data_IF_679269671778
#
_entry.id   IF_679269671778
#
_cell.length_a   1.000
_cell.length_b   1.000
_cell.length_c   1.000
_cell.angle_alpha   90.00
_cell.angle_beta   90.00
_cell.angle_gamma   90.00
#
_symmetry.space_group_name_H-M   'P 1'
#
loop_
_entity.id
_entity.type
_entity.pdbx_description
1 polymer ?
#
# COMPACT_ATOMS: atom_id res chain seq x y z
N UNK A 1 -16.99 -28.58 36.72
CA UNK A 1 -16.20 -27.17 36.48
C UNK A 1 -16.19 -26.49 35.39
N UNK A 2 -17.12 -26.05 35.05
CA UNK A 2 -17.64 -25.75 33.79
C UNK A 2 -17.84 -24.82 33.41
N UNK A 3 -17.49 -23.46 34.71
CA UNK A 3 -18.25 -22.26 34.58
C UNK A 3 -17.02 -21.19 33.74
N UNK A 4 -16.08 -21.34 33.60
CA UNK A 4 -14.75 -20.77 32.98
C UNK A 4 -14.42 -20.48 32.01
N UNK A 5 -14.48 -21.85 31.11
CA UNK A 5 -14.73 -21.67 29.59
C UNK A 5 -15.75 -20.73 28.76
N UNK A 6 -16.81 -20.29 29.39
CA UNK A 6 -17.97 -20.13 28.50
C UNK A 6 -17.51 -18.02 28.35
N UNK A 7 -16.95 -17.91 29.52
CA UNK A 7 -16.28 -16.28 29.36
C UNK A 7 -15.17 -15.97 28.49
N UNK A 8 -14.66 -16.81 27.74
CA UNK A 8 -13.32 -16.44 26.96
C UNK A 8 -13.98 -16.37 25.29
N UNK A 9 -15.01 -16.96 25.28
CA UNK A 9 -15.64 -16.68 23.69
C UNK A 9 -16.50 -15.45 23.35
N UNK A 10 -16.80 -14.77 24.49
CA UNK A 10 -17.80 -13.80 24.24
C UNK A 10 -17.21 -12.17 23.92
N UNK A 11 -16.52 -12.03 24.13
CA UNK A 11 -15.68 -10.39 23.46
C UNK A 11 -14.17 -10.65 22.51
N UNK A 12 -14.16 -10.92 21.39
CA UNK A 12 -13.19 -10.08 20.29
C UNK A 12 -14.09 -9.12 19.64
N UNK A 13 -14.06 -7.83 20.74
CA UNK A 13 -14.90 -6.71 20.64
C UNK A 13 -14.72 -6.66 19.71
N UNK A 14 -16.23 -5.67 19.20
CA UNK A 14 -16.58 -5.38 17.84
C UNK A 14 -15.58 -4.48 17.03
N UNK A 15 -15.12 -3.61 17.74
CA UNK A 15 -14.21 -2.11 17.45
C UNK A 15 -13.24 -3.28 16.56
N UNK A 16 -12.63 -4.56 17.07
CA UNK A 16 -11.51 -5.29 16.53
C UNK A 16 -11.97 -5.48 14.71
N UNK A 17 -13.55 -5.89 15.07
CA UNK A 17 -13.62 -6.76 13.61
C UNK A 17 -14.49 -5.64 13.08
N UNK A 18 -14.48 -4.14 13.11
CA UNK A 18 -14.07 -3.13 12.28
C UNK A 18 -13.35 -2.70 11.57
N UNK A 19 -12.25 -2.87 12.55
CA UNK A 19 -10.70 -2.48 12.27
C UNK A 19 -10.25 -3.47 11.45
N UNK A 20 -10.13 -4.61 11.13
CA UNK A 20 -9.83 -5.79 10.53
C UNK A 20 -10.69 -5.84 9.17
N UNK A 21 -12.04 -5.44 9.21
CA UNK A 21 -12.79 -4.70 7.79
C UNK A 21 -12.46 -3.82 7.29
N UNK A 22 -11.67 -3.00 7.51
CA UNK A 22 -11.75 -1.56 7.67
C UNK A 22 -9.91 -1.74 6.49
N UNK A 23 -9.61 -2.74 7.34
CA UNK A 23 -7.59 -3.00 6.79
C UNK A 23 -7.57 -3.71 5.70
N UNK A 24 -9.10 -5.17 6.07
CA UNK A 24 -8.90 -5.67 4.74
C UNK A 24 -9.53 -4.68 3.16
N UNK A 25 -10.41 -4.04 3.35
CA UNK A 25 -11.16 -3.37 2.32
C UNK A 25 -9.77 -2.59 1.69
N UNK A 26 -8.62 -1.89 2.67
CA UNK A 26 -7.27 -0.94 2.02
C UNK A 26 -6.54 -2.33 1.61
N UNK A 27 -6.29 -3.27 2.03
CA UNK A 27 -5.42 -4.66 1.07
C UNK A 27 -6.08 -4.56 0.14
N UNK A 28 -7.21 -5.29 -0.34
CA UNK A 28 -7.60 -5.71 -1.37
C UNK A 28 -7.82 -4.41 -2.57
N UNK A 29 -8.48 -3.29 -2.56
CA UNK A 29 -8.44 -2.14 -3.01
C UNK A 29 -7.75 -1.13 -3.02
N UNK A 30 -7.62 -1.07 -2.07
CA UNK A 30 -6.20 0.83 -2.47
C UNK A 30 -4.92 0.38 -2.71
N UNK A 31 -4.06 -0.72 -2.40
CA UNK A 31 -3.02 -1.93 -2.61
C UNK A 31 -2.99 -1.62 -3.88
N UNK A 32 -4.03 -2.49 -4.91
CA UNK A 32 -3.58 -2.15 -6.11
C UNK A 32 -3.65 -1.74 -6.90
N UNK A 33 -4.95 -0.81 -6.34
CA UNK A 33 -5.33 0.37 -7.27
C UNK A 33 -3.85 1.51 -7.13
N UNK A 34 -3.08 2.02 -6.37
CA UNK A 34 -1.88 2.44 -6.08
C UNK A 34 -0.99 1.96 -6.75
N UNK A 35 -0.55 0.50 -6.60
CA UNK A 35 0.29 0.05 -7.55
C UNK A 35 0.11 -0.10 -8.96
N UNK A 36 -1.01 0.24 -9.71
CA UNK A 36 -1.93 0.21 -10.65
C UNK A 36 -1.36 1.68 -11.52
N UNK A 37 -2.03 2.59 -10.75
CA UNK A 37 -1.38 4.16 -10.66
C UNK A 37 0.54 4.32 -10.20
N UNK A 38 0.77 3.73 -9.98
CA UNK A 38 2.38 3.49 -9.84
C UNK A 38 2.78 2.95 -11.26
N UNK A 39 2.16 2.10 -11.69
CA UNK A 39 2.69 1.75 -12.61
C UNK A 39 2.08 2.40 -14.18
N UNK A 40 1.27 2.41 -14.16
CA UNK A 40 1.04 4.19 -14.92
C UNK A 40 1.66 5.31 -15.15
N UNK A 41 2.20 5.73 -13.75
CA UNK A 41 2.90 6.64 -14.04
C UNK A 41 4.26 6.45 -14.29
N UNK A 42 4.80 5.17 -14.06
CA UNK A 42 5.93 4.24 -14.59
C UNK A 42 6.22 4.33 -16.42
N UNK A 43 4.78 3.98 -16.99
CA UNK A 43 4.43 3.95 -18.43
C UNK A 43 4.76 5.54 -18.94
N UNK A 44 4.00 6.58 -18.41
CA UNK A 44 3.77 7.64 -18.92
C UNK A 44 5.37 8.26 -18.96
N UNK A 45 6.12 8.37 -17.83
CA UNK A 45 7.70 8.19 -17.36
C UNK A 45 8.34 8.18 -18.59
N UNK A 46 8.75 6.79 -19.21
CA UNK A 46 8.95 6.12 -20.44
C UNK A 46 8.55 6.75 -21.29
N UNK A 47 7.15 6.78 -22.04
CA UNK A 47 6.94 7.61 -22.81
C UNK A 47 7.04 8.67 -23.42
N UNK A 48 7.28 9.71 -22.22
CA UNK A 48 7.51 10.97 -22.12
C UNK A 48 9.12 11.09 -22.44
N UNK A 49 10.09 10.03 -22.08
CA UNK A 49 11.45 9.78 -22.21
C UNK A 49 11.99 9.50 -23.66
N UNK A 50 11.10 8.85 -24.21
CA UNK A 50 11.53 8.10 -25.50
C UNK A 50 10.54 9.50 -26.60
N UNK A 51 9.75 10.04 -26.42
CA UNK A 51 9.01 10.81 -27.68
C UNK A 51 9.58 12.17 -27.75
N UNK A 52 10.37 12.67 -26.99
CA UNK A 52 10.70 13.99 -27.30
C UNK A 52 11.90 14.36 -26.96
N UNK A 53 13.14 14.12 -28.08
CA UNK A 53 14.55 14.33 -27.80
C UNK A 53 14.43 16.38 -27.45
N UNK A 54 15.10 16.52 -26.08
CA UNK A 54 15.63 17.99 -26.09
C UNK A 54 15.57 17.55 -24.36
N UNK A 55 16.84 18.49 -24.06
CA UNK A 55 17.31 18.08 -22.37
C UNK A 55 16.49 19.02 -21.71
N UNK A 56 15.34 19.68 -22.16
CA UNK A 56 14.59 20.47 -20.68
C UNK A 56 13.66 19.17 -20.32
N UNK A 57 13.09 18.11 -21.48
CA UNK A 57 12.16 17.26 -21.25
C UNK A 57 12.83 15.74 -20.62
N UNK A 58 14.15 15.77 -21.19
CA UNK A 58 15.08 15.04 -20.11
C UNK A 58 14.84 15.44 -18.93
N UNK A 59 14.90 16.52 -18.36
CA UNK A 59 14.73 16.62 -17.01
C UNK A 59 13.45 15.85 -16.60
N UNK A 60 12.60 16.99 -17.13
CA UNK A 60 10.81 16.41 -16.72
C UNK A 60 10.70 14.98 -16.45
N UNK A 61 11.21 13.86 -17.61
CA UNK A 61 11.18 12.94 -17.22
C UNK A 61 11.53 12.01 -16.39
N UNK A 62 12.82 12.28 -16.11
CA UNK A 62 13.81 11.49 -14.91
C UNK A 62 12.97 12.18 -13.25
N UNK A 63 12.36 13.41 -13.58
CA UNK A 63 11.94 13.69 -12.53
C UNK A 63 10.81 13.02 -12.02
N UNK A 64 9.68 12.66 -13.37
CA UNK A 64 8.65 11.82 -13.40
C UNK A 64 9.11 10.69 -13.15
N UNK A 65 10.08 9.72 -13.58
CA UNK A 65 10.49 8.37 -13.03
C UNK A 65 10.90 8.61 -11.50
N UNK A 66 11.27 9.82 -10.51
CA UNK A 66 12.01 10.10 -9.56
C UNK A 66 10.48 9.72 -9.10
N UNK A 67 9.47 10.69 -8.99
CA UNK A 67 8.67 10.26 -8.29
C UNK A 67 7.62 9.08 -8.27
N UNK A 68 7.46 8.20 -9.60
CA UNK A 68 6.98 6.61 -9.65
C UNK A 68 8.14 5.99 -9.08
N UNK A 69 9.03 5.97 -8.80
CA UNK A 69 9.70 5.40 -7.69
C UNK A 69 9.59 5.43 -6.36
N UNK A 70 9.57 6.36 -5.69
CA UNK A 70 9.36 7.39 -4.46
C UNK A 70 7.97 6.54 -4.12
N UNK A 71 6.74 6.98 -4.40
CA UNK A 71 5.58 6.74 -4.59
C UNK A 71 5.65 5.15 -4.68
N UNK A 72 6.52 4.16 -4.92
CA UNK A 72 6.58 2.80 -4.87
C UNK A 72 7.35 2.30 -3.61
N UNK A 73 8.21 2.94 -3.12
CA UNK A 73 8.70 2.67 -2.00
C UNK A 73 8.08 3.00 -0.93
N UNK A 74 7.01 4.33 -0.98
CA UNK A 74 6.15 4.71 0.09
C UNK A 74 5.51 3.62 0.62
N UNK A 75 4.87 2.99 -0.65
CA UNK A 75 3.85 2.13 -0.14
C UNK A 75 4.28 1.08 0.15
N UNK A 76 5.72 0.40 -0.19
CA UNK A 76 6.12 -0.74 0.53
C UNK A 76 6.99 -0.87 2.24
N UNK A 77 6.87 1.08 2.12
CA UNK A 77 7.01 0.94 3.62
C UNK A 77 5.87 1.15 4.48
N UNK A 78 4.96 1.93 4.35
CA UNK A 78 4.19 1.74 4.67
C UNK A 78 3.30 0.48 5.40
N UNK A 79 2.93 -0.71 3.77
CA UNK A 79 2.66 -1.81 4.54
C UNK A 79 3.32 -2.56 5.02
N UNK A 80 4.92 -2.70 4.44
CA UNK A 80 5.70 -3.53 4.80
C UNK A 80 5.92 -3.58 6.66
N UNK A 81 5.64 -2.23 7.15
CA UNK A 81 5.77 -1.64 8.63
C UNK A 81 4.29 -2.28 9.48
N UNK A 82 3.37 -1.85 8.55
CA UNK A 82 2.08 -2.87 8.91
C UNK A 82 2.28 -4.36 9.03
N UNK A 83 2.68 -5.07 8.08
CA UNK A 83 2.79 -6.39 7.75
C UNK A 83 3.57 -7.13 9.12
N UNK A 84 4.61 -6.17 9.46
CA UNK A 84 5.78 -6.72 10.66
C UNK A 84 5.07 -6.64 11.87
N UNK A 85 3.56 -5.21 12.15
CA UNK A 85 3.62 -5.46 13.56
C UNK A 85 2.70 -5.85 13.52
N UNK A 86 1.88 -6.64 12.57
CA UNK A 86 0.76 -7.41 12.51
C UNK A 86 1.54 -8.48 12.84
N UNK A 87 2.49 -9.27 12.72
CA UNK A 87 3.54 -10.37 12.16
C UNK A 87 4.10 -10.37 14.10
N UNK A 88 4.43 -8.95 14.40
CA UNK A 88 5.31 -9.33 15.69
C UNK A 88 3.83 -8.92 16.96
N UNK A 89 2.22 -8.82 16.76
CA UNK A 89 1.91 -8.31 17.61
C UNK A 89 0.99 -9.76 18.19
N UNK A 90 0.80 -11.06 17.00
CA UNK A 90 -0.07 -12.17 16.53
C UNK A 90 0.74 -13.03 17.09
#
# INVERSE_FOLDING_TARGET
MDGEEVIVVGQKGTFASMVYKFTGFIDSSIIPLLFAAAFLAMLVGIFRYFMIPGEENLQKGRQFLLWGGIAFVFMFLIWGLVNLLLDSVF
#
